data_IF_331438769825
#
_entry.id   IF_331438769825
#
_cell.length_a   1.000
_cell.length_b   1.000
_cell.length_c   1.000
_cell.angle_alpha   90.00
_cell.angle_beta   90.00
_cell.angle_gamma   90.00
#
_symmetry.space_group_name_H-M   'P 1'
#
loop_
_entity.id
_entity.type
_entity.pdbx_description
1 polymer ?
#
# COMPACT_ATOMS: atom_id res chain seq x y z
N UNK A 1 -5.94 0.68 0.30
CA UNK A 1 -4.97 1.40 0.12
C UNK A 1 -3.72 0.30 -0.02
N UNK A 2 -3.77 -1.01 0.38
CA UNK A 2 -2.94 -1.78 0.01
C UNK A 2 -3.02 -1.50 -1.47
N UNK A 3 -3.89 -2.16 -1.55
CA UNK A 3 -4.30 -2.24 -3.00
C UNK A 3 -4.14 -1.16 -4.32
N UNK A 4 -4.17 -0.19 -3.72
CA UNK A 4 -3.73 0.91 -4.21
C UNK A 4 -2.19 1.18 -4.57
N UNK A 5 -1.55 0.65 -3.12
CA UNK A 5 -0.35 0.75 -3.48
C UNK A 5 0.42 -0.30 -4.51
N UNK A 6 -0.46 -1.45 -4.65
CA UNK A 6 0.05 -2.46 -5.69
C UNK A 6 -0.23 -2.00 -6.76
N UNK A 7 -0.94 -1.48 -7.44
CA UNK A 7 -1.72 -0.46 -9.01
C UNK A 7 -0.29 0.33 -8.61
N UNK A 8 0.08 0.94 -7.87
CA UNK A 8 1.01 2.36 -8.04
C UNK A 8 2.35 1.42 -8.67
N UNK A 9 2.98 0.57 -7.06
CA UNK A 9 3.84 0.26 -7.81
C UNK A 9 4.25 -0.80 -9.18
N UNK A 10 3.51 -1.51 -9.45
CA UNK A 10 3.09 -1.87 -10.89
C UNK A 10 3.24 -1.11 -12.01
N UNK A 11 2.28 0.67 -11.77
CA UNK A 11 2.14 0.87 -13.11
C UNK A 11 3.62 1.79 -12.93
N UNK A 12 4.62 2.42 -11.94
CA UNK A 12 5.73 2.62 -11.97
C UNK A 12 6.54 1.80 -12.51
N UNK A 13 6.68 0.63 -12.08
CA UNK A 13 7.60 -0.70 -12.49
C UNK A 13 7.54 -1.09 -14.06
N UNK A 14 6.23 -0.58 -14.81
CA UNK A 14 5.42 -1.06 -16.10
C UNK A 14 6.67 0.11 -17.03
N UNK A 15 8.27 -0.24 -16.96
CA UNK A 15 8.46 0.78 -17.66
C UNK A 15 9.04 0.19 -19.00
N UNK A 16 9.35 0.76 -19.98
CA UNK A 16 9.78 0.04 -21.88
C UNK A 16 10.82 -1.24 -21.28
N UNK A 17 11.88 -0.98 -20.87
CA UNK A 17 12.53 -1.76 -20.55
C UNK A 17 12.49 -3.15 -19.42
N UNK A 18 11.84 -3.14 -18.22
CA UNK A 18 10.94 -3.90 -17.87
C UNK A 18 10.15 -4.95 -18.93
N UNK A 19 9.22 -4.25 -20.03
CA UNK A 19 8.49 -4.88 -20.83
C UNK A 19 9.45 -5.44 -21.78
N UNK A 20 10.46 -5.04 -22.32
CA UNK A 20 11.71 -5.60 -22.76
C UNK A 20 11.93 -7.21 -22.34
N UNK A 21 12.25 -7.16 -21.14
CA UNK A 21 12.98 -8.04 -20.09
C UNK A 21 11.51 -9.13 -20.20
N UNK A 22 10.24 -8.94 -19.66
CA UNK A 22 8.98 -9.47 -19.37
C UNK A 22 8.47 -10.33 -21.07
N UNK A 23 8.72 -9.33 -22.03
CA UNK A 23 7.79 -10.11 -23.40
C UNK A 23 9.32 -11.04 -23.94
N UNK A 24 10.47 -10.14 -23.72
CA UNK A 24 11.73 -10.34 -24.73
C UNK A 24 12.18 -10.02 -26.17
N UNK A 25 11.42 -9.41 -26.20
CA UNK A 25 11.42 -8.28 -27.46
C UNK A 25 10.99 -6.18 -27.30
N UNK A 26 11.54 -5.85 -28.11
CA UNK A 26 11.18 -4.36 -28.03
C UNK A 26 8.84 -4.16 -27.61
N UNK A 27 8.67 -3.48 -27.01
CA UNK A 27 7.14 -3.32 -26.70
C UNK A 27 7.02 -2.59 -27.81
N UNK A 28 6.03 -3.27 -28.67
CA UNK A 28 5.57 -3.25 -29.81
C UNK A 28 4.08 -3.20 -29.80
N UNK A 29 3.48 -3.66 -29.06
CA UNK A 29 1.81 -3.91 -28.77
C UNK A 29 1.24 -3.70 -27.67
N UNK A 30 0.21 -3.19 -27.54
CA UNK A 30 -0.73 -2.93 -26.33
C UNK A 30 -0.70 -3.97 -25.13
N UNK A 31 -0.84 -5.49 -25.75
CA UNK A 31 -0.61 -6.75 -25.35
C UNK A 31 0.44 -6.78 -24.01
N UNK A 32 2.26 -6.03 -24.21
CA UNK A 32 2.71 -6.67 -24.17
C UNK A 32 2.59 -5.66 -22.42
N UNK A 33 2.29 -4.43 -22.50
CA UNK A 33 2.29 -3.40 -22.44
C UNK A 33 1.41 -4.32 -20.80
N UNK A 34 0.38 -4.68 -21.15
CA UNK A 34 -0.85 -4.86 -20.23
C UNK A 34 -0.04 -6.55 -19.41
N UNK A 35 0.45 -7.13 -20.28
CA UNK A 35 0.64 -8.72 -19.55
C UNK A 35 1.82 -8.05 -18.49
N UNK A 36 2.89 -7.21 -19.00
CA UNK A 36 3.79 -6.93 -17.38
C UNK A 36 3.02 -6.14 -16.64
N UNK A 37 2.22 -5.25 -17.20
CA UNK A 37 1.48 -4.76 -15.93
C UNK A 37 0.84 -6.14 -14.81
N UNK A 38 0.03 -6.77 -15.50
CA UNK A 38 -0.62 -7.94 -14.74
C UNK A 38 0.60 -8.52 -13.89
N UNK A 39 1.22 -8.87 -14.21
CA UNK A 39 2.61 -9.96 -13.93
C UNK A 39 3.46 -9.23 -12.48
N UNK A 40 3.68 -7.62 -12.86
CA UNK A 40 4.13 -6.92 -11.84
C UNK A 40 3.26 -6.48 -10.49
N UNK A 41 1.72 -6.60 -10.90
CA UNK A 41 0.93 -6.63 -9.87
C UNK A 41 0.64 -7.88 -9.01
N UNK A 42 0.79 -8.86 -9.26
CA UNK A 42 1.04 -9.77 -8.15
C UNK A 42 2.54 -10.10 -7.45
N UNK A 43 3.34 -9.67 -8.26
CA UNK A 43 4.26 -9.15 -6.88
C UNK A 43 4.58 -8.09 -6.16
N UNK A 44 3.97 -6.80 -6.46
CA UNK A 44 3.63 -5.78 -5.50
C UNK A 44 2.68 -6.02 -5.02
N UNK A 45 1.56 -7.22 -5.13
CA UNK A 45 0.83 -7.18 -3.75
C UNK A 45 1.31 -7.64 -2.79
N UNK A 46 2.47 -8.56 -2.85
CA UNK A 46 3.55 -8.59 -1.36
C UNK A 46 3.96 -7.64 -1.62
N UNK A 47 5.27 -7.03 -2.16
CA UNK A 47 5.84 -5.92 -1.59
C UNK A 47 4.61 -4.33 -0.93
N UNK A 48 3.86 -4.64 -1.55
CA UNK A 48 2.98 -3.23 -0.58
C UNK A 48 2.19 -4.18 0.48
N UNK A 49 1.78 -5.78 0.47
CA UNK A 49 1.37 -6.23 2.15
C UNK A 49 2.60 -6.10 3.11
N UNK A 50 3.97 -6.11 2.48
CA UNK A 50 4.82 -6.16 3.18
C UNK A 50 5.20 -4.65 3.72
N UNK A 51 4.83 -3.55 2.98
CA UNK A 51 4.78 -1.82 3.51
C UNK A 51 3.70 -1.89 4.62
N UNK A 52 2.33 -2.60 4.79
CA UNK A 52 1.31 -1.66 5.04
C UNK A 52 1.73 -2.71 6.56
N UNK A 53 2.04 -3.90 6.66
CA UNK A 53 2.34 -4.90 7.79
C UNK A 53 2.64 -3.90 8.96
N UNK A 54 4.24 -3.25 8.47
CA UNK A 54 4.67 -2.44 9.07
C UNK A 54 3.58 -1.50 9.79
N UNK A 55 2.45 -1.18 9.55
CA UNK A 55 1.53 -0.16 9.86
C UNK A 55 0.50 -0.99 10.64
N UNK A 56 0.25 -2.21 10.46
CA UNK A 56 -0.78 -3.16 11.03
C UNK A 56 0.48 -3.17 12.16
N UNK A 57 1.32 -3.95 12.60
CA UNK A 57 2.20 -4.09 13.27
C UNK A 57 2.16 -2.83 14.40
N UNK A 58 2.74 -1.72 14.00
CA UNK A 58 3.04 -0.37 14.84
C UNK A 58 1.46 0.11 15.14
N UNK A 59 0.42 -0.29 14.68
CA UNK A 59 -1.17 0.16 15.18
C UNK A 59 -1.32 -1.04 16.37
N UNK A 60 -1.27 -2.36 16.12
CA UNK A 60 -1.82 -3.68 17.30
C UNK A 60 -0.78 -3.58 18.57
N UNK A 61 0.37 -2.94 18.28
CA UNK A 61 1.69 -2.57 19.36
C UNK A 61 0.90 -1.81 20.08
N UNK A 62 0.30 -0.91 20.42
CA UNK A 62 -0.50 0.60 21.05
C UNK A 62 0.44 1.21 21.75
N UNK A 63 1.62 1.73 20.56
CA UNK A 63 2.56 2.65 20.47
C UNK A 63 1.90 3.77 20.52
N UNK A 64 1.91 4.83 21.72
CA UNK A 64 1.42 6.20 21.90
C UNK A 64 2.86 7.02 21.52
N UNK A 65 2.46 8.04 20.70
CA UNK A 65 2.98 9.72 20.78
C UNK A 65 2.16 10.56 22.04
N UNK A 66 2.73 11.06 22.79
CA UNK A 66 2.45 12.05 23.96
C UNK A 66 3.73 13.19 23.76
N UNK A 67 2.92 14.42 24.06
CA UNK A 67 4.17 15.45 24.41
C UNK A 67 3.75 16.35 25.26
N UNK A 68 3.18 15.32 26.22
CA UNK A 68 2.47 15.63 27.76
C UNK A 68 3.97 16.03 28.79
N UNK A 69 5.07 15.82 28.37
CA UNK A 69 6.47 15.88 29.05
C UNK A 69 6.70 17.53 28.86
N UNK A 70 6.36 17.64 27.65
CA UNK A 70 6.56 19.14 27.09
C UNK A 70 6.07 20.00 26.87
N UNK A 71 4.46 19.69 27.02
CA UNK A 71 3.39 20.86 27.50
C UNK A 71 3.14 21.13 28.65
N UNK A 72 3.65 20.35 29.42
CA UNK A 72 3.87 20.87 30.72
C UNK A 72 4.26 22.69 30.88
N UNK A 73 5.36 23.19 30.18
CA UNK A 73 6.29 24.01 30.37
C UNK A 73 5.74 24.99 28.90
N UNK A 74 4.60 24.26 28.10
CA UNK A 74 4.46 25.58 26.97
C UNK A 74 2.96 24.92 26.64
N UNK A 75 2.05 26.59 26.52
CA UNK A 75 0.69 26.62 26.21
C UNK A 75 0.28 25.59 24.65
N UNK A 76 1.14 24.74 24.48
CA UNK A 76 0.74 23.83 23.39
C UNK A 76 -0.28 22.59 23.56
N UNK A 77 -1.27 22.77 23.03
CA UNK A 77 -2.13 21.60 23.66
C UNK A 77 -1.52 20.11 23.55
N UNK A 78 -2.54 19.57 24.50
CA UNK A 78 -2.06 18.10 24.61
C UNK A 78 -2.11 16.88 23.51
N UNK A 79 -1.01 16.25 22.95
CA UNK A 79 -1.16 15.40 21.67
C UNK A 79 -1.26 14.06 22.15
N UNK A 80 -1.92 13.21 22.15
CA UNK A 80 -1.83 11.64 22.19
C UNK A 80 -1.86 10.85 20.71
N UNK A 81 -1.12 10.49 20.39
CA UNK A 81 -1.41 10.31 18.36
C UNK A 81 -1.07 8.68 18.41
N UNK A 82 -1.75 7.66 17.73
CA UNK A 82 -1.35 6.35 17.70
C UNK A 82 0.26 6.29 16.40
N UNK A 83 1.38 5.79 16.59
CA UNK A 83 2.41 6.20 16.22
C UNK A 83 1.74 5.22 14.89
N UNK A 84 1.64 3.88 14.34
CA UNK A 84 0.94 3.46 13.71
C UNK A 84 -0.06 3.45 13.05
N UNK A 85 -1.02 4.55 13.33
CA UNK A 85 -2.13 4.97 13.30
C UNK A 85 -1.56 6.44 12.06
N UNK A 86 -0.25 7.22 12.39
CA UNK A 86 0.39 8.20 11.75
C UNK A 86 0.73 7.83 11.22
N UNK A 87 1.66 6.77 10.72
CA UNK A 87 2.53 6.22 9.80
C UNK A 87 1.48 5.91 8.50
N UNK A 88 0.79 5.21 9.10
CA UNK A 88 -0.70 4.42 8.01
C UNK A 88 -1.00 5.44 7.41
N UNK A 89 -1.63 6.67 7.91
CA UNK A 89 -1.83 8.23 7.21
C UNK A 89 -0.79 8.49 6.07
N UNK A 90 0.44 8.70 6.25
CA UNK A 90 1.31 8.75 5.53
C UNK A 90 1.53 7.93 4.31
N UNK A 91 1.84 6.77 4.60
CA UNK A 91 1.35 5.94 3.26
C UNK A 91 0.15 5.39 2.47
N UNK A 92 -0.61 5.96 3.16
CA UNK A 92 -1.85 5.94 2.73
C UNK A 92 -2.52 7.14 1.56
N UNK A 93 -1.91 8.16 1.88
CA UNK A 93 -1.77 9.65 1.56
C UNK A 93 -0.96 9.40 0.32
N UNK A 94 0.17 8.82 0.54
CA UNK A 94 1.08 8.57 -0.30
C UNK A 94 0.81 7.59 -1.71
N UNK A 95 0.36 7.10 -1.30
CA UNK A 95 -0.27 5.76 -2.58
C UNK A 95 -1.84 5.99 -2.93
N UNK A 96 -2.45 6.87 -2.08
CA UNK A 96 -3.73 7.80 -3.27
C UNK A 96 -3.07 8.64 -4.08
N UNK A 97 -1.93 9.31 -3.86
CA UNK A 97 -2.04 10.74 -5.01
C UNK A 97 -0.67 10.20 -5.98
N UNK A 98 0.34 9.54 -5.38
CA UNK A 98 0.97 8.55 -6.63
C UNK A 98 0.35 7.96 -7.66
N UNK A 99 -0.54 7.17 -7.08
CA UNK A 99 -1.22 6.21 -8.34
C UNK A 99 -2.05 6.68 -9.16
N UNK A 100 -2.21 8.29 -8.93
CA UNK A 100 -2.64 9.32 -10.18
C UNK A 100 -1.56 9.65 -10.77
N UNK A 101 -0.67 9.86 -10.47
CA UNK A 101 0.68 10.23 -11.17
C UNK A 101 1.26 9.15 -12.13
N UNK A 102 1.00 7.67 -11.28
CA UNK A 102 1.52 6.51 -11.81
C UNK A 102 0.65 6.24 -13.41
N UNK A 103 -0.85 6.48 -12.95
CA UNK A 103 -1.54 6.50 -13.98
C UNK A 103 -1.81 7.02 -14.92
N UNK A 104 -1.52 8.39 -15.17
CA UNK A 104 -1.33 9.75 -15.79
C UNK A 104 0.06 8.77 -16.80
N UNK A 105 0.98 8.43 -16.35
CA UNK A 105 2.40 8.02 -17.26
C UNK A 105 2.43 7.13 -17.82
N UNK A 106 1.82 5.94 -17.12
CA UNK A 106 0.86 4.57 -17.82
C UNK A 106 0.36 5.07 -19.13
N UNK A 107 -0.83 6.25 -18.91
CA UNK A 107 -1.70 6.24 -20.36
C UNK A 107 -1.04 7.30 -21.39
N UNK A 108 0.28 7.73 -20.82
CA UNK A 108 0.87 8.74 -21.75
C UNK A 108 1.88 6.82 -22.80
N UNK A 109 2.30 5.88 -22.10
CA UNK A 109 2.55 5.11 -22.73
C UNK A 109 1.60 4.21 -23.43
N UNK A 110 0.35 4.34 -22.69
CA UNK A 110 -0.93 3.08 -23.10
C UNK A 110 -1.54 3.71 -24.68
N UNK A 111 -2.00 4.82 -24.26
CA UNK A 111 -2.97 5.65 -25.28
C UNK A 111 -2.63 5.44 -26.86
N UNK A 112 -1.19 5.72 -26.69
CA UNK A 112 -0.56 5.79 -28.24
C UNK A 112 -1.35 4.27 -29.11
N UNK A 113 -0.47 2.81 -28.23
CA UNK A 113 0.30 1.97 -28.64
C UNK A 113 -1.74 1.33 -28.75
N UNK A 114 -2.58 1.67 -28.06
CA UNK A 114 -3.74 1.33 -28.03
C UNK A 114 -4.31 2.42 -29.41
N UNK A 115 -4.27 3.06 -29.48
CA UNK A 115 -4.96 4.11 -30.82
C UNK A 115 -4.47 3.35 -32.15
N UNK A 116 -3.58 2.32 -32.21
CA UNK A 116 -2.72 1.90 -33.00
C UNK A 116 -3.78 0.14 -33.24
N UNK A 117 -4.00 -0.55 -31.96
CA UNK A 117 -4.00 -1.87 -31.69
C UNK A 117 -5.55 -2.18 -31.69
N UNK A 118 -6.38 -0.85 -31.21
CA UNK A 118 -8.06 -0.78 -31.20
C UNK A 118 -8.83 -1.52 -31.90
N UNK A 119 -8.99 -3.08 -31.84
CA UNK A 119 -9.96 -3.84 -32.12
C UNK A 119 -11.27 -4.28 -31.19
N UNK A 120 -12.33 -4.35 -32.11
CA UNK A 120 -13.71 -4.66 -30.98
C UNK A 120 -13.64 -5.53 -30.04
N UNK A 121 -12.60 -7.08 -30.59
CA UNK A 121 -12.74 -7.96 -29.33
C UNK A 121 -11.37 -7.41 -28.44
N UNK A 122 -10.39 -6.62 -28.46
CA UNK A 122 -10.21 -5.92 -27.69
C UNK A 122 -10.63 -4.83 -26.69
N UNK A 123 -11.47 -3.75 -27.47
CA UNK A 123 -12.53 -3.33 -26.51
C UNK A 123 -13.28 -4.55 -25.48
N UNK A 124 -13.70 -5.18 -26.01
CA UNK A 124 -14.95 -6.03 -25.25
C UNK A 124 -14.09 -6.80 -24.01
N UNK A 125 -12.62 -6.91 -24.22
CA UNK A 125 -11.16 -7.79 -23.31
C UNK A 125 -11.20 -6.80 -22.37
N UNK A 126 -10.86 -5.80 -22.75
CA UNK A 126 -10.75 -4.48 -21.56
C UNK A 126 -12.03 -4.22 -20.43
N UNK A 127 -12.84 -4.36 -21.21
CA UNK A 127 -14.19 -4.45 -20.17
C UNK A 127 -14.40 -5.03 -19.45
N UNK A 128 -14.79 -6.44 -19.39
CA UNK A 128 -14.25 -7.59 -18.76
C UNK A 128 -13.08 -7.79 -17.87
N UNK A 129 -11.76 -7.07 -18.26
CA UNK A 129 -11.19 -7.44 -16.98
C UNK A 129 -11.12 -6.59 -16.54
N UNK A 130 -11.11 -4.94 -17.20
CA UNK A 130 -11.20 -4.01 -15.86
C UNK A 130 -11.71 -3.47 -15.03
N UNK A 131 -13.26 -4.25 -15.26
CA UNK A 131 -14.66 -3.69 -14.72
C UNK A 131 -14.82 -4.84 -13.43
N UNK A 132 -13.73 -5.72 -13.27
CA UNK A 132 -13.72 -6.34 -11.78
C UNK A 132 -12.59 -6.28 -11.30
N UNK A 133 -11.51 -6.18 -12.14
CA UNK A 133 -10.15 -6.36 -11.51
C UNK A 133 -9.80 -5.64 -10.27
N UNK A 134 -10.38 -4.42 -9.71
CA UNK A 134 -10.45 -4.01 -8.59
C UNK A 134 -11.01 -5.06 -7.38
N UNK A 135 -12.15 -6.09 -7.68
CA UNK A 135 -12.15 -6.93 -6.49
C UNK A 135 -11.04 -7.83 -6.88
N UNK A 136 -11.12 -8.47 -8.06
CA UNK A 136 -9.84 -9.33 -7.98
C UNK A 136 -8.57 -9.15 -7.09
N UNK A 137 -8.24 -7.70 -7.07
CA UNK A 137 -7.16 -7.42 -6.30
C UNK A 137 -7.14 -7.83 -4.96
N UNK A 138 -8.57 -8.38 -4.27
CA UNK A 138 -8.45 -8.08 -3.28
C UNK A 138 -8.32 -9.79 -2.76
N UNK A 139 -8.28 -10.65 -3.40
CA UNK A 139 -8.34 -11.62 -3.69
C UNK A 139 -6.70 -12.61 -2.89
N UNK A 140 -5.73 -11.82 -3.74
CA UNK A 140 -4.18 -11.93 -3.17
C UNK A 140 -4.40 -11.44 -1.74
N UNK A 141 -4.76 -10.58 -1.39
CA UNK A 141 -4.59 -10.03 0.04
C UNK A 141 -4.93 -10.96 1.00
N UNK A 142 -5.90 -11.79 1.11
CA UNK A 142 -6.49 -12.44 1.74
C UNK A 142 -5.57 -13.35 2.78
N UNK A 143 -4.64 -14.03 2.00
CA UNK A 143 -3.39 -14.96 2.73
C UNK A 143 -2.52 -14.31 3.48
N UNK A 144 -2.40 -13.26 3.19
CA UNK A 144 -1.23 -12.14 3.76
C UNK A 144 -2.14 -11.36 5.08
N UNK A 145 -3.70 -11.26 4.72
CA UNK A 145 -4.12 -11.12 6.43
C UNK A 145 -4.40 -11.99 7.45
N UNK A 146 -4.08 -13.35 6.83
CA UNK A 146 -4.38 -14.90 7.73
C UNK A 146 -3.48 -15.02 8.28
N UNK A 147 -2.01 -14.74 7.52
CA UNK A 147 -0.91 -14.99 7.99
C UNK A 147 -0.70 -13.68 9.15
N UNK A 148 -0.77 -12.37 9.23
CA UNK A 148 -0.92 -11.33 10.03
C UNK A 148 -1.46 -11.46 11.17
N UNK A 149 -2.83 -12.25 11.10
CA UNK A 149 -3.15 -12.68 12.72
C UNK A 149 -2.65 -13.64 13.14
N UNK A 150 -2.19 -14.96 12.69
CA UNK A 150 -1.84 -16.27 13.22
C UNK A 150 -0.08 -15.43 13.92
N UNK A 151 -0.12 -14.66 13.22
CA UNK A 151 1.69 -13.91 13.80
C UNK A 151 1.42 -12.76 14.95
N UNK A 152 0.09 -12.78 15.54
CA UNK A 152 -0.02 -10.90 16.02
C UNK A 152 0.29 -11.20 16.73
N UNK A 153 0.41 -12.37 17.87
CA UNK A 153 1.37 -12.20 19.72
C UNK A 153 2.26 -12.19 19.31
N UNK A 154 3.04 -12.66 18.35
CA UNK A 154 4.90 -13.16 18.24
C UNK A 154 5.09 -11.33 18.06
N UNK A 155 4.14 -10.84 16.81
CA UNK A 155 4.83 -9.29 16.72
C UNK A 155 5.04 -8.02 17.23
N UNK A 156 3.72 -8.54 18.37
CA UNK A 156 3.24 -7.32 19.09
C UNK A 156 4.25 -7.36 20.38
N UNK A 157 4.65 -8.46 20.46
CA UNK A 157 6.27 -8.82 21.93
C UNK A 157 7.20 -8.27 21.24
N UNK A 158 7.47 -8.57 20.09
CA UNK A 158 8.65 -8.28 19.20
C UNK A 158 8.93 -6.46 19.37
N UNK A 159 7.75 -6.05 18.72
CA UNK A 159 8.11 -4.45 18.73
C UNK A 159 7.71 -3.75 20.05
N UNK A 160 6.87 -4.49 21.04
CA UNK A 160 7.65 -3.55 22.44
C UNK A 160 8.43 -4.02 22.98
N UNK A 161 9.27 -4.98 22.56
CA UNK A 161 10.61 -5.03 23.04
C UNK A 161 11.88 -4.11 22.37
N UNK A 162 11.45 -4.47 21.01
CA UNK A 162 12.31 -2.86 20.32
C UNK A 162 12.21 -1.56 20.93
N UNK A 163 10.73 -0.89 20.50
CA UNK A 163 9.99 0.01 21.57
C UNK A 163 10.90 0.53 22.86
N UNK A 164 11.11 -0.78 23.47
CA UNK A 164 11.83 -0.15 25.11
C UNK A 164 13.42 0.09 24.85
N UNK A 165 13.98 -0.99 24.05
CA UNK A 165 15.42 -0.75 23.68
C UNK A 165 15.11 1.09 23.10
N UNK A 166 14.84 1.50 22.59
CA UNK A 166 14.07 3.14 21.77
C UNK A 166 13.74 4.07 23.07
N UNK A 167 13.95 3.67 24.41
CA UNK A 167 13.79 4.11 25.66
C UNK A 167 11.80 4.89 25.28
N UNK A 168 10.94 3.89 25.08
CA UNK A 168 9.38 3.81 25.40
C UNK A 168 9.36 3.31 26.49
N UNK A 169 9.43 3.41 27.61
CA UNK A 169 9.00 2.90 29.30
C UNK A 169 7.63 3.60 29.51
N UNK A 170 7.66 4.72 29.30
CA UNK A 170 6.22 5.31 29.96
C UNK A 170 4.86 4.13 29.64
N UNK A 171 4.05 3.78 30.46
CA UNK A 171 3.09 2.62 30.11
C UNK A 171 1.68 4.35 30.27
N UNK A 172 0.91 4.49 29.44
CA UNK A 172 -0.22 5.19 29.30
C UNK A 172 -1.51 4.42 29.46
N UNK A 173 -1.79 4.36 30.92
CA UNK A 173 -3.69 3.84 31.34
C UNK A 173 -4.30 4.97 30.65
N UNK A 174 -5.23 4.63 29.84
CA UNK A 174 -6.02 5.38 28.80
C UNK A 174 -6.91 4.81 29.35
N UNK A 175 -7.77 5.98 30.35
CA UNK A 175 -9.32 5.82 30.73
C UNK A 175 -10.33 6.37 29.69
N UNK A 176 -10.85 5.49 29.17
CA UNK A 176 -11.84 6.44 28.37
C UNK A 176 -13.17 6.59 28.86
N UNK A 177 -13.52 8.32 28.78
CA UNK A 177 -14.70 8.59 29.30
C UNK A 177 -16.06 8.39 28.32
N UNK A 178 -16.44 7.05 28.03
CA UNK A 178 -17.71 7.03 27.48
C UNK A 178 -18.81 8.28 28.10
N UNK A 179 -19.03 9.42 26.96
CA UNK A 179 -20.08 10.44 27.56
C UNK A 179 -21.36 9.69 26.66
N UNK A 180 -22.21 8.61 28.50
CA UNK A 180 -23.56 8.43 28.01
C UNK A 180 -24.62 9.52 27.24
#
# INVERSE_FOLDING_TARGET
FTSLMTINLSLLLTTPIIISISVGSDPDSFIDDLTTFLALLMIAVGIASILFATTWFLMDSGILYSNLKKSGDTHKPIEIRSVGRWYGQFLKGYAGISVVFSYIEFMELFIPQLANDLSVPLFIMLLVVFVPFPLIIVIPLIPALIISDRIKEKRIRFIREKAKKFGITSTAEVTFETRS
#
